data_IF_570758763134
#
_entry.id   IF_570758763134
#
_cell.length_a   1.000
_cell.length_b   1.000
_cell.length_c   1.000
_cell.angle_alpha   90.00
_cell.angle_beta   90.00
_cell.angle_gamma   90.00
#
_symmetry.space_group_name_H-M   'P 1'
#
loop_
_entity.id
_entity.type
_entity.pdbx_description
1 polymer ?
#
# COMPACT_ATOMS: atom_id res chain seq x y z
N UNK A 1 14.13 19.56 9.99
CA UNK A 1 12.67 19.16 10.06
C UNK A 1 12.23 18.73 8.89
N UNK A 2 12.82 18.18 8.20
CA UNK A 2 12.54 17.38 6.46
C UNK A 2 12.52 16.12 6.68
N UNK A 3 12.59 15.35 7.55
CA UNK A 3 12.98 13.87 7.43
C UNK A 3 11.85 12.90 8.26
N UNK A 4 10.76 13.24 7.96
CA UNK A 4 9.03 12.56 8.47
C UNK A 4 8.53 11.84 7.27
N UNK A 5 8.78 11.86 5.80
CA UNK A 5 8.10 11.79 4.82
C UNK A 5 8.40 10.15 3.88
N UNK A 6 8.57 9.32 4.73
CA UNK A 6 8.92 8.15 4.04
C UNK A 6 7.74 6.78 4.14
N UNK A 7 6.89 7.01 4.96
CA UNK A 7 5.77 6.32 5.59
C UNK A 7 4.17 6.71 5.24
N UNK A 8 4.28 7.76 4.49
CA UNK A 8 2.71 8.36 4.27
C UNK A 8 2.24 8.69 2.65
N UNK A 9 3.15 7.58 1.87
CA UNK A 9 2.62 7.72 0.27
C UNK A 9 1.65 6.35 -0.16
N UNK A 10 0.24 6.39 0.40
CA UNK A 10 -0.78 5.61 0.04
C UNK A 10 -1.86 6.94 0.48
N UNK A 11 -2.28 7.08 -1.67
CA UNK A 11 -3.22 7.69 -1.56
C UNK A 11 -3.89 8.23 -2.95
N UNK A 12 -5.13 8.74 -2.82
CA UNK A 12 -6.05 8.26 -3.32
C UNK A 12 -6.73 9.67 -4.69
N UNK A 13 -7.25 9.63 -5.27
CA UNK A 13 -8.02 10.86 -6.36
C UNK A 13 -9.45 10.30 -7.39
N UNK A 14 -10.44 10.99 -7.36
CA UNK A 14 -11.79 10.94 -7.53
C UNK A 14 -12.20 11.94 -8.49
N UNK A 15 -12.35 11.44 -9.92
CA UNK A 15 -13.10 12.54 -11.13
C UNK A 15 -13.90 12.26 -11.76
N UNK A 16 -15.27 12.11 -11.08
CA UNK A 16 -16.79 12.05 -12.14
C UNK A 16 -16.35 12.34 -13.30
N UNK A 17 -16.96 11.33 -14.59
CA UNK A 17 -17.00 11.61 -15.54
C UNK A 17 -17.27 10.56 -16.38
N UNK A 18 -18.97 10.16 -15.77
CA UNK A 18 -19.83 9.17 -16.86
C UNK A 18 -19.84 9.12 -18.06
N UNK A 19 -19.45 8.66 -19.60
CA UNK A 19 -20.03 7.91 -20.43
C UNK A 19 -21.29 6.57 -20.47
N UNK A 20 -22.54 7.26 -20.30
CA UNK A 20 -23.18 6.01 -20.13
C UNK A 20 -22.73 5.49 -21.89
N UNK A 21 -22.73 3.96 -21.72
CA UNK A 21 -22.33 3.01 -22.82
C UNK A 21 -23.53 1.92 -22.58
N UNK A 22 -24.51 1.96 -23.41
CA UNK A 22 -25.53 1.28 -23.85
C UNK A 22 -25.21 -0.43 -23.59
N UNK A 23 -26.05 -1.23 -22.40
CA UNK A 23 -25.74 -2.95 -22.64
C UNK A 23 -26.27 -3.22 -23.90
N UNK A 24 -25.62 -3.91 -25.02
CA UNK A 24 -26.27 -5.38 -25.65
C UNK A 24 -25.87 -6.28 -24.81
N UNK A 25 -26.66 -7.67 -24.63
CA UNK A 25 -26.89 -8.41 -24.41
C UNK A 25 -26.27 -9.49 -24.94
N UNK A 26 -25.07 -9.90 -24.47
CA UNK A 26 -24.51 -11.43 -24.52
C UNK A 26 -24.60 -11.79 -23.34
N UNK A 27 -25.18 -12.67 -23.54
CA UNK A 27 -25.67 -14.43 -22.50
C UNK A 27 -24.19 -15.13 -22.55
N UNK A 28 -23.22 -14.87 -22.07
CA UNK A 28 -21.95 -15.87 -21.41
C UNK A 28 -22.10 -15.94 -20.58
N UNK A 29 -22.56 -17.63 -20.28
CA UNK A 29 -22.55 -18.14 -18.57
C UNK A 29 -21.37 -18.42 -18.24
N UNK A 30 -20.33 -16.96 -17.97
CA UNK A 30 -19.23 -17.47 -17.55
C UNK A 30 -19.52 -17.67 -15.81
N UNK A 31 -19.44 -19.52 -14.94
CA UNK A 31 -19.07 -19.68 -14.34
C UNK A 31 -17.94 -18.84 -13.60
N UNK A 32 -17.75 -17.63 -13.61
CA UNK A 32 -17.11 -17.24 -12.36
C UNK A 32 -17.78 -16.78 -11.12
N UNK A 33 -16.15 -16.73 -10.15
CA UNK A 33 -16.88 -16.65 -8.61
C UNK A 33 -16.73 -15.12 -8.77
N UNK A 34 -18.11 -14.82 -8.10
CA UNK A 34 -18.41 -13.60 -7.78
C UNK A 34 -16.59 -12.70 -7.36
N UNK A 35 -16.58 -11.15 -7.47
CA UNK A 35 -15.55 -10.87 -7.24
C UNK A 35 -14.95 -10.67 -5.94
N UNK A 36 -14.10 -10.61 -4.99
CA UNK A 36 -14.55 -10.36 -3.65
C UNK A 36 -13.96 -8.78 -3.36
N UNK A 37 -14.77 -8.32 -2.64
CA UNK A 37 -14.46 -6.73 -2.79
C UNK A 37 -14.66 -6.68 -0.82
N UNK A 38 -13.55 -5.69 -0.34
CA UNK A 38 -12.89 -5.45 0.98
C UNK A 38 -12.95 -4.07 0.80
N UNK A 39 -13.35 -3.85 2.15
CA UNK A 39 -13.09 -2.45 2.59
C UNK A 39 -12.84 -2.45 4.10
N UNK A 40 -11.26 -1.37 4.31
CA UNK A 40 -10.82 -1.56 5.95
C UNK A 40 -10.55 0.04 6.01
N UNK A 41 -11.54 0.26 7.13
CA UNK A 41 -11.10 1.64 7.79
C UNK A 41 -10.50 1.78 9.22
N UNK A 42 -8.95 2.56 8.73
CA UNK A 42 -7.80 2.80 9.71
C UNK A 42 -7.77 3.74 10.28
N UNK A 43 -7.26 3.58 11.66
CA UNK A 43 -6.71 4.88 11.76
C UNK A 43 -5.41 4.68 12.58
N UNK A 44 -4.42 6.61 11.69
CA UNK A 44 -3.08 5.97 12.23
C UNK A 44 -3.24 6.91 13.36
N UNK A 45 -2.33 6.73 14.34
CA UNK A 45 -1.74 7.54 15.26
C UNK A 45 -0.12 7.37 15.39
N UNK A 46 0.23 8.58 16.06
CA UNK A 46 1.70 9.08 16.26
C UNK A 46 1.62 8.61 18.43
N UNK A 47 2.26 7.75 19.06
CA UNK A 47 2.44 7.55 20.09
C UNK A 47 0.92 7.25 20.62
N UNK A 48 0.29 8.15 21.17
CA UNK A 48 -1.24 8.08 21.89
C UNK A 48 -2.15 8.89 21.17
N UNK A 49 -1.65 9.80 19.97
CA UNK A 49 -2.32 11.25 19.05
C UNK A 49 -3.19 10.13 18.24
N UNK A 50 -3.99 9.88 17.75
CA UNK A 50 -4.82 10.40 16.26
C UNK A 50 -4.27 11.04 15.07
N UNK A 51 -3.80 11.33 14.26
CA UNK A 51 -3.10 11.89 13.35
C UNK A 51 -4.05 11.36 11.78
N UNK A 52 -4.41 10.73 11.58
CA UNK A 52 -4.41 9.99 10.46
C UNK A 52 -6.22 8.71 10.16
N UNK A 53 -6.63 9.01 9.42
CA UNK A 53 -7.94 8.22 9.17
C UNK A 53 -7.51 7.45 7.56
N UNK A 54 -7.77 6.34 7.45
CA UNK A 54 -7.29 5.73 6.20
C UNK A 54 -8.10 4.87 5.68
N UNK A 55 -8.68 5.13 4.58
CA UNK A 55 -9.93 3.90 3.77
C UNK A 55 -9.09 3.31 2.62
N UNK A 56 -9.11 1.83 3.31
CA UNK A 56 -8.63 1.22 1.31
C UNK A 56 -9.84 0.37 1.43
N UNK A 57 -10.24 0.55 -0.23
CA UNK A 57 -10.92 -0.71 -0.91
C UNK A 57 -10.36 -1.29 -1.89
N UNK A 58 -10.58 -3.00 -1.59
CA UNK A 58 -9.82 -3.41 -2.54
C UNK A 58 -10.87 -4.37 -3.23
N UNK A 59 -11.27 -4.53 -4.57
CA UNK A 59 -11.73 -5.86 -5.52
C UNK A 59 -11.21 -6.89 -6.04
N UNK A 60 -11.19 -7.72 -5.72
CA UNK A 60 -10.46 -9.09 -6.12
C UNK A 60 -11.35 -10.21 -7.21
N UNK A 61 -10.77 -10.03 -8.60
CA UNK A 61 -11.88 -10.87 -9.50
C UNK A 61 -11.05 -12.42 -9.50
N UNK A 62 -11.27 -13.19 -10.50
CA UNK A 62 -10.56 -13.95 -11.12
C UNK A 62 -8.96 -13.93 -11.72
N UNK A 63 -9.23 -12.97 -12.73
CA UNK A 63 -8.16 -12.85 -13.80
C UNK A 63 -7.66 -10.96 -13.58
N UNK A 64 -8.43 -10.14 -12.54
CA UNK A 64 -7.86 -8.70 -12.15
C UNK A 64 -8.05 -8.56 -11.03
N UNK A 65 -7.31 -6.81 -10.47
CA UNK A 65 -8.20 -6.58 -9.66
C UNK A 65 -7.75 -4.88 -9.56
N UNK A 66 -8.56 -4.37 -8.75
CA UNK A 66 -8.47 -2.83 -8.65
C UNK A 66 -8.56 -2.44 -6.85
N UNK A 67 -7.81 -1.72 -6.77
CA UNK A 67 -7.87 -0.67 -5.06
C UNK A 67 -7.53 0.87 -5.21
N UNK A 68 -8.47 1.02 -4.18
CA UNK A 68 -7.97 2.81 -3.63
C UNK A 68 -8.02 2.66 -2.30
N UNK A 69 -6.73 3.81 -1.93
CA UNK A 69 -6.59 3.78 -0.49
C UNK A 69 -7.61 5.58 -0.16
N UNK A 70 -7.68 5.81 0.95
CA UNK A 70 -7.34 7.45 0.91
C UNK A 70 -7.06 7.59 2.77
N UNK A 71 -6.07 8.80 2.69
CA UNK A 71 -5.62 8.88 3.83
C UNK A 71 -5.96 10.79 4.39
N UNK A 72 -6.68 11.07 4.91
CA UNK A 72 -6.58 12.51 5.59
C UNK A 72 -6.18 12.78 6.76
N UNK A 73 -5.62 13.76 7.18
CA UNK A 73 -5.24 14.19 8.58
C UNK A 73 -6.57 14.21 9.26
N UNK A 74 -6.42 13.63 10.52
CA UNK A 74 -7.31 13.39 12.28
C UNK A 74 -6.58 14.30 13.00
N UNK A 75 -7.79 14.28 14.04
CA UNK A 75 -7.50 14.88 15.46
C UNK A 75 -6.35 15.85 15.48
N UNK A 76 -5.50 16.01 16.34
CA UNK A 76 -4.87 17.17 16.71
C UNK A 76 -3.81 17.55 15.66
N UNK A 77 -3.71 16.55 14.32
CA UNK A 77 -2.87 16.95 13.38
C UNK A 77 -3.66 17.59 12.36
N UNK A 78 -5.06 17.56 12.53
CA UNK A 78 -5.57 18.42 11.57
C UNK A 78 -5.34 19.57 11.74
N UNK A 79 -5.34 20.57 13.29
CA UNK A 79 -4.70 22.07 13.40
C UNK A 79 -3.51 22.47 12.48
N UNK A 80 -2.60 21.08 11.92
CA UNK A 80 -1.47 21.79 11.64
C UNK A 80 -0.97 21.18 10.25
N UNK A 81 -1.87 20.39 9.72
CA UNK A 81 -1.68 20.14 8.84
C UNK A 81 -2.89 19.65 7.48
N UNK A 82 -2.90 19.40 6.57
CA UNK A 82 -4.32 18.91 5.40
C UNK A 82 -4.10 17.89 4.82
N UNK A 83 -3.36 17.00 5.04
CA UNK A 83 -3.20 15.83 3.88
C UNK A 83 -4.16 15.08 3.57
N UNK A 84 -4.31 15.05 2.46
CA UNK A 84 -5.65 14.65 1.62
C UNK A 84 -5.11 13.79 0.37
N UNK A 85 -4.54 13.25 1.20
CA UNK A 85 -3.94 11.92 -0.27
C UNK A 85 -4.46 10.73 -0.68
N UNK A 86 -4.64 10.98 -1.98
CA UNK A 86 -5.66 9.94 -2.81
C UNK A 86 -4.46 8.72 -3.40
N UNK A 87 -4.60 7.56 -3.67
CA UNK A 87 -4.20 6.22 -4.54
C UNK A 87 -5.32 5.44 -5.54
N UNK A 88 -4.99 5.10 -6.75
CA UNK A 88 -5.53 4.05 -7.10
C UNK A 88 -4.97 3.29 -8.16
N UNK A 89 -4.87 1.58 -7.98
CA UNK A 89 -4.08 0.92 -8.73
C UNK A 89 -5.15 0.14 -9.51
N UNK A 90 -4.80 -0.58 -10.72
CA UNK A 90 -5.33 -1.49 -11.13
C UNK A 90 -4.13 -2.84 -11.92
N UNK A 91 -4.58 -4.07 -12.25
CA UNK A 91 -3.57 -4.88 -12.67
C UNK A 91 -4.70 -6.42 -12.94
N UNK A 92 -3.48 -6.83 -13.26
CA UNK A 92 -3.69 -8.17 -13.29
C UNK A 92 -3.73 -9.37 -12.45
N UNK A 93 -4.87 -9.93 -12.25
CA UNK A 93 -4.64 -11.51 -10.77
C UNK A 93 -3.70 -13.04 -10.84
N UNK A 94 -2.80 -13.38 -10.97
CA UNK A 94 -2.43 -14.58 -10.84
C UNK A 94 -2.37 -15.18 -9.50
N UNK A 95 -3.77 -15.70 -8.96
CA UNK A 95 -3.64 -16.46 -7.56
C UNK A 95 -3.11 -15.40 -6.61
N UNK A 96 -1.73 -15.44 -6.07
CA UNK A 96 -1.13 -14.55 -5.14
C UNK A 96 -0.99 -13.28 -5.34
N UNK A 97 -0.19 -13.57 -6.69
CA UNK A 97 0.47 -12.71 -7.39
C UNK A 97 0.04 -11.49 -8.06
N UNK A 98 -0.26 -10.17 -7.97
CA UNK A 98 -0.69 -9.17 -8.08
C UNK A 98 0.72 -8.20 -9.08
N UNK A 99 -0.24 -8.21 -10.93
CA UNK A 99 1.01 -7.53 -11.61
C UNK A 99 -0.11 -6.26 -11.91
N UNK A 100 0.50 -5.09 -11.51
CA UNK A 100 0.04 -4.03 -11.95
C UNK A 100 -0.12 -3.54 -13.63
N UNK A 101 -0.59 -2.62 -14.11
CA UNK A 101 -1.00 -2.17 -15.43
C UNK A 101 -0.52 -0.60 -15.23
N UNK A 102 -1.52 0.07 -14.13
CA UNK A 102 -1.57 0.94 -13.65
C UNK A 102 -1.59 1.65 -12.61
N UNK A 103 -1.10 2.52 -11.79
CA UNK A 103 -1.07 3.25 -10.68
C UNK A 103 -0.70 4.85 -10.44
N UNK A 104 -1.49 5.18 -9.81
CA UNK A 104 -1.38 6.64 -9.11
C UNK A 104 -1.40 7.05 -7.59
N UNK A 105 -1.04 8.45 -7.48
CA UNK A 105 -1.45 8.87 -5.78
C UNK A 105 -1.02 10.34 -6.58
N UNK A 106 -2.13 11.23 -5.70
CA UNK A 106 -1.95 12.50 -5.97
C UNK A 106 -2.40 13.26 -4.29
N UNK A 107 -1.41 14.35 -3.52
CA UNK A 107 -2.07 14.88 -2.27
C UNK A 107 -2.70 16.42 -3.22
N UNK A 108 -3.64 16.16 -2.40
CA UNK A 108 -4.82 17.42 -2.87
C UNK A 108 -4.41 18.56 -2.01
N UNK A 109 -4.17 18.52 -0.51
CA UNK A 109 -3.48 19.49 -0.06
C UNK A 109 -1.89 19.89 -0.07
N UNK A 110 -1.36 19.53 -0.89
CA UNK A 110 0.19 20.00 -1.62
C UNK A 110 -0.81 21.27 -2.70
N UNK A 111 0.22 21.85 -2.69
CA UNK A 111 0.25 23.26 -3.72
C UNK A 111 0.69 23.16 -5.08
N UNK A 112 1.32 21.99 -5.20
CA UNK A 112 2.10 21.39 -6.01
C UNK A 112 0.93 20.68 -7.02
N UNK A 113 0.27 19.77 -6.80
CA UNK A 113 -1.24 19.38 -7.64
C UNK A 113 -0.38 18.33 -8.04
N UNK A 114 0.61 17.71 -7.97
CA UNK A 114 1.27 16.72 -8.68
C UNK A 114 0.51 15.33 -8.35
N UNK A 115 0.83 14.91 -9.61
CA UNK A 115 0.27 13.76 -9.80
C UNK A 115 1.35 12.61 -9.94
N UNK A 116 1.71 11.74 -9.04
CA UNK A 116 2.36 10.84 -9.31
C UNK A 116 1.89 9.04 -10.37
N UNK A 117 1.99 8.97 -11.23
CA UNK A 117 1.51 7.93 -12.13
C UNK A 117 3.17 6.91 -12.35
N UNK A 118 2.60 5.63 -12.36
CA UNK A 118 2.99 4.61 -12.86
C UNK A 118 2.38 3.87 -13.66
N UNK A 119 2.87 3.92 -14.69
CA UNK A 119 2.17 2.28 -15.60
C UNK A 119 3.45 1.21 -15.65
N UNK A 120 3.03 0.37 -16.22
CA UNK A 120 4.15 -0.94 -16.24
C UNK A 120 4.13 -2.27 -17.34
N UNK A 121 4.59 -1.40 -18.39
CA UNK A 121 4.91 -1.87 -19.70
C UNK A 121 5.57 -2.82 -19.69
N UNK A 122 5.45 -3.91 -19.91
CA UNK A 122 6.25 -5.30 -20.30
C UNK A 122 7.03 -5.60 -18.73
N UNK A 123 6.42 -5.41 -17.63
CA UNK A 123 6.68 -5.75 -16.26
C UNK A 123 7.42 -4.63 -15.46
N UNK A 124 7.78 -3.48 -16.36
CA UNK A 124 8.89 -2.28 -15.78
C UNK A 124 8.39 -1.04 -15.60
N UNK A 125 8.33 -0.92 -13.85
CA UNK A 125 7.59 0.42 -13.65
C UNK A 125 7.97 1.65 -13.89
N UNK A 126 7.53 2.01 -14.69
CA UNK A 126 7.49 3.38 -15.46
C UNK A 126 7.28 4.54 -15.30
N UNK A 127 7.85 5.90 -14.37
CA UNK A 127 7.05 6.64 -13.85
C UNK A 127 6.36 8.19 -14.90
N UNK A 128 5.14 8.59 -14.67
CA UNK A 128 4.28 9.43 -15.42
C UNK A 128 3.76 10.40 -14.37
N UNK A 129 4.95 11.61 -13.94
CA UNK A 129 4.66 12.39 -12.75
C UNK A 129 4.38 13.96 -13.75
N UNK A 130 3.15 14.07 -12.98
CA UNK A 130 3.07 15.83 -13.50
C UNK A 130 2.61 16.40 -12.19
N UNK A 131 3.31 17.98 -11.94
CA UNK A 131 4.44 17.85 -12.61
C UNK A 131 5.16 17.46 -12.20
N UNK A 132 6.56 17.15 -12.85
CA UNK A 132 7.95 16.16 -12.66
C UNK A 132 8.49 16.69 -11.18
N UNK A 133 9.19 15.83 -10.75
CA UNK A 133 10.04 16.04 -9.58
C UNK A 133 11.42 16.39 -10.01
N UNK A 134 11.97 17.73 -9.08
CA UNK A 134 13.19 18.44 -9.28
C UNK A 134 14.04 17.75 -9.33
N UNK A 135 14.64 16.61 -8.58
CA UNK A 135 15.10 15.44 -8.92
C UNK A 135 14.80 14.17 -8.59
N UNK A 136 15.16 12.68 -9.29
CA UNK A 136 14.90 12.03 -9.26
C UNK A 136 15.59 10.54 -8.69
N UNK A 137 16.31 11.09 -7.57
CA UNK A 137 17.65 11.11 -6.74
C UNK A 137 18.48 10.52 -7.12
N UNK A 138 19.77 10.67 -6.71
CA UNK A 138 21.40 9.69 -7.24
C UNK A 138 22.09 9.07 -6.60
N UNK A 139 22.23 7.73 -7.41
CA UNK A 139 21.85 7.57 -8.73
C UNK A 139 20.08 7.10 -8.48
N UNK A 140 19.21 8.17 -9.83
CA UNK A 140 17.74 7.50 -10.27
C UNK A 140 18.05 6.33 -10.36
N UNK A 141 16.77 5.20 -9.98
CA UNK A 141 16.32 3.95 -10.05
C UNK A 141 16.34 3.62 -12.06
N UNK A 142 17.44 3.04 -12.24
CA UNK A 142 17.30 2.51 -13.32
C UNK A 142 16.36 1.66 -13.64
N UNK A 143 15.63 0.91 -15.14
CA UNK A 143 15.24 0.07 -15.62
C UNK A 143 15.17 -1.08 -15.05
N UNK A 144 16.42 -1.35 -15.24
CA UNK A 144 16.67 -2.94 -14.83
C UNK A 144 16.39 -2.83 -13.09
N UNK A 145 16.05 -1.72 -12.24
CA UNK A 145 16.10 -2.11 -10.86
C UNK A 145 14.33 -1.97 -10.61
N UNK A 146 13.53 -1.49 -11.72
CA UNK A 146 12.50 -0.99 -11.70
C UNK A 146 11.84 -2.19 -12.44
N UNK A 147 12.38 -3.39 -13.03
CA UNK A 147 11.65 -4.31 -13.63
C UNK A 147 11.46 -5.31 -12.54
N UNK A 148 10.08 -5.90 -12.61
CA UNK A 148 9.40 -6.92 -11.42
C UNK A 148 9.45 -5.86 -10.23
N UNK A 149 9.31 -4.77 -9.93
CA UNK A 149 9.04 -3.52 -9.39
C UNK A 149 7.27 -3.25 -8.94
N UNK A 150 6.40 -3.56 -8.27
CA UNK A 150 5.16 -3.31 -7.91
C UNK A 150 4.86 -1.68 -7.20
N UNK A 151 3.64 -1.29 -7.34
CA UNK A 151 3.46 0.06 -6.65
C UNK A 151 3.22 -0.37 -5.44
N UNK A 152 3.16 0.77 -4.06
CA UNK A 152 3.14 0.60 -2.90
C UNK A 152 1.44 -0.03 -2.57
N UNK A 153 0.65 0.31 -3.10
CA UNK A 153 -0.74 -0.20 -2.77
C UNK A 153 -0.39 -1.65 -3.52
N UNK A 154 -0.51 -2.12 -4.14
CA UNK A 154 0.03 -3.02 -4.96
C UNK A 154 0.49 -4.24 -4.01
N UNK A 155 1.63 -3.39 -3.87
CA UNK A 155 3.10 -4.22 -2.36
C UNK A 155 1.77 -4.39 -1.45
N UNK A 156 1.30 -3.39 -0.73
CA UNK A 156 0.39 -4.34 0.61
C UNK A 156 -0.26 -4.64 0.31
N UNK A 157 -1.79 -4.79 -0.78
CA UNK A 157 -2.23 -6.08 -0.65
C UNK A 157 -1.97 -7.41 -1.21
N UNK A 158 -0.52 -7.52 -1.88
CA UNK A 158 0.02 -8.91 -1.87
C UNK A 158 0.58 -9.52 -0.99
N UNK A 159 0.71 -8.71 0.24
CA UNK A 159 1.14 -9.72 1.51
C UNK A 159 -0.45 -10.24 2.28
N UNK A 160 -1.58 -9.26 1.98
CA UNK A 160 -2.28 -10.18 2.36
C UNK A 160 -3.02 -11.55 1.43
N UNK A 161 -2.60 -11.50 0.47
CA UNK A 161 -2.82 -12.56 -0.83
C UNK A 161 -1.89 -13.70 -0.31
N UNK A 162 -0.88 -13.45 0.42
CA UNK A 162 -0.24 -14.90 0.48
C UNK A 162 1.55 -14.50 -0.03
N UNK A 163 1.58 -13.37 -1.15
CA UNK A 163 2.70 -13.35 -1.97
C UNK A 163 3.83 -13.31 -1.44
N UNK A 164 4.45 -13.27 -0.38
CA UNK A 164 5.47 -13.51 0.32
C UNK A 164 5.53 -15.03 0.85
N UNK A 165 4.44 -15.79 1.36
CA UNK A 165 4.57 -17.37 1.69
C UNK A 165 5.16 -18.34 1.33
N UNK A 166 5.64 -18.75 2.18
CA UNK A 166 6.69 -19.64 1.83
C UNK A 166 6.51 -20.86 2.57
N UNK A 167 6.20 -22.42 2.55
CA UNK A 167 5.89 -23.43 2.86
C UNK A 167 4.34 -22.83 4.18
N UNK A 168 4.80 -22.97 5.19
CA UNK A 168 3.62 -22.95 6.36
C UNK A 168 3.59 -21.18 6.66
N UNK A 169 4.90 -20.78 6.44
CA UNK A 169 4.98 -19.14 6.51
C UNK A 169 4.12 -18.60 5.81
N UNK A 170 3.58 -17.13 6.36
CA UNK A 170 2.50 -16.07 5.78
C UNK A 170 3.88 -14.90 5.38
N UNK A 171 4.69 -14.93 5.81
CA UNK A 171 5.80 -13.76 5.93
C UNK A 171 7.44 -14.33 5.94
N UNK A 172 7.80 -14.86 5.01
CA UNK A 172 8.98 -15.22 4.19
C UNK A 172 9.43 -14.96 2.85
N UNK A 173 10.06 -13.63 2.08
CA UNK A 173 10.17 -13.44 1.13
C UNK A 173 10.68 -11.78 0.92
N UNK A 174 10.80 -11.31 -0.15
CA UNK A 174 10.89 -10.16 -0.46
C UNK A 174 9.88 -9.43 -1.83
N UNK A 175 9.59 -8.27 -1.45
CA UNK A 175 8.67 -8.00 -2.62
C UNK A 175 9.95 -6.26 -2.87
N UNK A 176 10.05 -6.42 -4.49
CA UNK A 176 10.25 -4.82 -5.02
C UNK A 176 9.27 -4.25 -5.14
N UNK A 177 9.68 -3.05 -5.04
CA UNK A 177 8.50 -1.23 -4.48
C UNK A 177 9.03 -0.13 -5.37
N UNK A 178 8.36 0.02 -6.04
CA UNK A 178 8.36 1.69 -6.87
C UNK A 178 7.66 2.87 -6.42
N UNK A 179 7.73 3.55 -5.68
CA UNK A 179 6.84 4.46 -5.75
C UNK A 179 6.78 5.67 -6.78
N UNK A 180 7.40 5.69 -7.62
CA UNK A 180 7.78 6.55 -8.72
C UNK A 180 8.73 7.95 -8.30
N UNK A 181 9.64 7.57 -7.35
CA UNK A 181 10.92 7.29 -7.33
C UNK A 181 11.82 6.75 -6.44
N UNK A 182 11.60 6.47 -5.46
CA UNK A 182 12.43 5.28 -4.24
C UNK A 182 12.35 3.76 -5.24
N UNK A 183 13.15 3.21 -5.00
CA UNK A 183 13.23 1.62 -5.16
C UNK A 183 13.74 0.99 -3.91
N UNK A 184 13.03 0.32 -3.74
CA UNK A 184 13.22 -0.28 -2.19
C UNK A 184 12.62 -1.70 -2.54
N UNK A 185 13.18 -2.52 -1.33
CA UNK A 185 12.55 -3.77 -1.31
C UNK A 185 11.88 -3.63 0.45
N UNK A 186 10.91 -5.03 0.39
CA UNK A 186 9.84 -4.83 1.86
C UNK A 186 10.57 -6.53 1.68
N UNK A 187 11.86 -6.83 2.54
CA UNK A 187 12.13 -8.04 3.12
C UNK A 187 11.51 -8.70 4.04
N UNK A 188 10.68 -9.61 4.12
CA UNK A 188 9.87 -9.90 5.37
C UNK A 188 10.18 -11.32 5.97
N UNK A 189 10.15 -11.36 7.28
CA UNK A 189 10.45 -12.49 8.27
C UNK A 189 9.27 -12.60 9.02
N UNK A 190 9.11 -14.01 9.32
CA UNK A 190 7.42 -14.63 10.44
C UNK A 190 7.92 -14.12 11.60
N UNK A 191 7.38 -13.62 12.24
CA UNK A 191 7.03 -12.92 13.54
C UNK A 191 6.40 -13.68 14.72
N UNK A 192 5.89 -15.36 13.73
CA UNK A 192 4.90 -15.98 14.53
C UNK A 192 3.95 -15.66 14.60
N UNK A 193 2.74 -15.93 15.61
CA UNK A 193 1.71 -15.62 16.41
C UNK A 193 1.25 -14.72 17.68
N UNK A 194 0.34 -13.52 17.47
CA UNK A 194 0.35 -12.96 18.64
C UNK A 194 -1.24 -12.41 18.43
N UNK A 195 -1.79 -12.38 19.83
CA UNK A 195 -2.92 -12.30 20.25
C UNK A 195 -3.72 -10.83 20.06
N UNK A 196 -3.85 -9.98 19.13
CA UNK A 196 -4.56 -8.89 19.12
C UNK A 196 -5.92 -8.67 18.67
N UNK A 197 -6.26 -7.18 19.69
CA UNK A 197 -7.60 -6.75 19.31
C UNK A 197 -6.97 -5.10 19.47
N UNK A 198 -8.26 -4.76 18.30
CA UNK A 198 -8.21 -3.64 17.78
C UNK A 198 -9.98 -3.13 17.61
N UNK A 199 -10.51 -2.31 16.86
CA UNK A 199 -11.85 -1.63 17.09
C UNK A 199 -12.87 -2.98 16.47
N UNK A 200 -11.85 -3.05 15.37
CA UNK A 200 -12.65 -4.18 13.91
C UNK A 200 -12.57 -5.64 14.44
N UNK A 201 -11.32 -6.21 15.28
CA UNK A 201 -10.99 -7.35 15.32
C UNK A 201 -9.94 -8.14 16.36
N UNK A 202 -10.35 -8.83 16.91
CA UNK A 202 -10.44 -9.42 18.30
C UNK A 202 -9.81 -10.77 18.20
N UNK A 203 -8.83 -11.65 18.04
CA UNK A 203 -8.34 -12.91 17.95
C UNK A 203 -7.12 -12.71 17.80
N UNK A 204 -6.34 -14.26 17.05
CA UNK A 204 -4.40 -14.36 16.71
C UNK A 204 -4.88 -13.83 15.53
N UNK A 205 -3.47 -13.79 15.44
CA UNK A 205 -3.43 -12.76 13.87
C UNK A 205 -1.62 -13.22 13.66
N UNK A 206 -1.46 -13.65 12.57
CA UNK A 206 0.24 -13.50 12.21
C UNK A 206 0.75 -12.69 12.12
N UNK A 207 1.97 -12.33 12.59
CA UNK A 207 2.73 -11.44 12.73
C UNK A 207 4.06 -10.82 11.72
N UNK A 208 3.71 -10.49 10.99
CA UNK A 208 5.16 -10.37 10.45
C UNK A 208 5.86 -9.16 10.28
N UNK A 209 7.10 -9.31 9.98
CA UNK A 209 8.14 -8.48 10.19
C UNK A 209 8.91 -7.44 8.81
N UNK A 210 8.79 -6.39 8.31
CA UNK A 210 9.01 -5.92 7.19
C UNK A 210 10.37 -4.68 6.74
N UNK A 211 11.62 -5.70 6.64
CA UNK A 211 12.28 -4.51 6.61
C UNK A 211 12.62 -4.13 5.15
N UNK A 212 13.30 -2.50 5.64
CA UNK A 212 12.83 -1.52 4.45
C UNK A 212 14.97 -1.67 3.88
N UNK A 213 14.49 -2.45 2.53
CA UNK A 213 15.72 -2.33 1.74
C UNK A 213 16.26 -1.10 0.81
N UNK A 214 16.48 -0.11 1.37
CA UNK A 214 16.69 1.01 0.28
C UNK A 214 17.88 0.89 -1.18
N UNK A 215 17.19 1.09 -2.29
CA UNK A 215 17.91 0.84 -3.54
C UNK A 215 18.83 1.70 -4.15
N UNK A 216 17.41 2.76 -5.16
CA UNK A 216 17.60 3.62 -5.62
C UNK A 216 16.88 5.12 -5.91
N UNK A 217 17.21 5.94 -6.18
CA UNK A 217 16.00 6.96 -6.12
C UNK A 217 15.99 8.20 -4.33
N UNK A 218 17.01 8.15 -4.08
CA UNK A 218 17.42 9.07 -3.18
C UNK A 218 18.18 9.88 -3.12
N UNK A 219 18.45 11.48 -2.42
CA UNK A 219 18.68 12.28 -2.38
C UNK A 219 19.82 11.70 -1.40
N UNK A 220 21.34 12.35 -0.96
CA UNK A 220 22.53 12.03 0.01
C UNK A 220 21.69 12.43 1.43
N UNK A 221 20.99 13.21 1.68
CA UNK A 221 20.61 13.29 2.41
C UNK A 221 19.11 13.08 2.84
N UNK A 222 18.53 12.34 1.93
CA UNK A 222 17.05 11.36 2.33
C UNK A 222 17.53 9.96 2.15
N UNK A 223 18.67 9.25 2.11
CA UNK A 223 18.87 8.47 2.13
C UNK A 223 18.33 8.02 3.88
N UNK A 224 17.58 6.57 3.99
CA UNK A 224 17.30 5.85 5.48
C UNK A 224 18.36 6.11 5.92
N UNK A 225 18.42 6.33 7.48
CA UNK A 225 19.79 5.86 8.42
C UNK A 225 19.38 4.92 9.05
N UNK A 226 20.62 3.97 9.60
CA UNK A 226 20.28 2.92 10.06
C UNK A 226 19.95 1.90 11.11
N UNK A 227 19.08 3.53 11.85
CA UNK A 227 17.87 2.90 12.93
C UNK A 227 16.53 2.60 11.96
N UNK A 228 15.96 3.63 11.05
CA UNK A 228 15.23 3.05 10.32
C UNK A 228 15.12 2.00 9.09
N UNK A 229 16.25 1.33 8.92
CA UNK A 229 16.79 -0.06 8.02
C UNK A 229 16.32 -1.11 8.97
N UNK A 230 17.06 -0.95 9.68
CA UNK A 230 17.28 -1.87 10.80
C UNK A 230 15.78 -2.59 12.01
N UNK A 231 14.79 -1.31 11.95
CA UNK A 231 13.67 -1.60 12.99
C UNK A 231 12.61 -1.96 11.50
N UNK A 232 11.71 -3.07 12.02
CA UNK A 232 10.89 -3.53 10.85
C UNK A 232 9.59 -2.62 11.48
N UNK A 233 9.06 -2.46 9.67
CA UNK A 233 7.58 -2.47 9.85
C UNK A 233 7.08 -3.52 10.37
N UNK A 234 6.40 -3.70 11.29
CA UNK A 234 5.31 -5.19 12.15
C UNK A 234 3.97 -5.05 11.87
N UNK A 235 3.25 -6.36 10.90
CA UNK A 235 2.50 -6.45 10.61
C UNK A 235 1.26 -7.30 11.23
N UNK A 236 0.35 -7.31 11.98
CA UNK A 236 -0.24 -8.44 12.34
C UNK A 236 -1.85 -8.65 11.03
N UNK A 237 -1.38 -9.57 10.40
CA UNK A 237 -2.61 -10.15 9.43
C UNK A 237 -3.32 -11.17 10.22
N UNK A 238 -4.68 -10.56 9.83
CA UNK A 238 -5.92 -11.43 10.55
C UNK A 238 -6.82 -12.05 9.24
N UNK A 239 -6.65 -13.32 9.09
CA UNK A 239 -7.77 -13.98 8.28
C UNK A 239 -9.08 -13.47 7.73
N UNK A 240 -9.50 -13.05 6.88
CA UNK A 240 -10.81 -12.46 5.92
C UNK A 240 -11.16 -13.69 5.26
N UNK A 241 -12.67 -13.51 4.76
CA UNK A 241 -13.24 -14.00 3.70
C UNK A 241 -12.86 -15.72 3.82
N UNK A 242 -13.11 -16.28 4.74
CA UNK A 242 -12.91 -17.88 4.91
C UNK A 242 -11.31 -18.03 5.11
N UNK A 243 -10.62 -17.27 5.01
CA UNK A 243 -9.31 -17.28 5.80
C UNK A 243 -8.44 -17.30 4.13
N UNK A 244 -8.95 -16.76 2.96
CA UNK A 244 -8.68 -16.68 1.66
C UNK A 244 -7.57 -15.39 1.67
N UNK A 245 -7.91 -14.48 2.63
CA UNK A 245 -7.36 -13.28 2.20
C UNK A 245 -6.93 -12.86 3.83
N UNK A 246 -5.97 -12.34 4.16
CA UNK A 246 -5.30 -11.36 5.15
C UNK A 246 -5.13 -10.45 5.45
N UNK A 247 -5.73 -9.28 6.33
CA UNK A 247 -5.70 -8.17 6.35
C UNK A 247 -5.02 -7.86 7.53
N UNK A 248 -4.09 -6.38 7.61
CA UNK A 248 -3.47 -6.45 8.85
C UNK A 248 -4.30 -4.94 9.40
N UNK A 249 -4.88 -5.99 10.40
CA UNK A 249 -5.58 -5.76 11.71
C UNK A 249 -4.76 -4.41 12.41
N UNK A 250 -3.35 -4.50 12.61
CA UNK A 250 -2.62 -3.34 12.88
C UNK A 250 -0.90 -3.42 12.03
N UNK A 251 -0.57 -2.29 12.13
CA UNK A 251 0.49 -2.10 11.43
C UNK A 251 1.51 -1.16 12.56
N UNK A 252 2.55 -1.49 12.75
CA UNK A 252 3.28 -0.36 14.02
C UNK A 252 4.67 -0.66 13.02
N UNK A 253 5.28 0.76 13.15
CA UNK A 253 6.41 0.90 12.91
C UNK A 253 7.42 1.95 14.14
N UNK A 254 8.77 2.27 14.10
CA UNK A 254 9.25 3.66 15.03
C UNK A 254 9.54 4.79 13.56
N UNK A 255 8.88 5.88 13.94
CA UNK A 255 9.17 6.46 13.16
C UNK A 255 10.44 7.60 13.94
N UNK A 256 11.58 8.67 13.77
CA UNK A 256 12.31 9.01 14.31
C UNK A 256 12.00 10.44 15.27
N UNK A 257 10.48 10.31 15.53
CA UNK A 257 9.53 11.24 16.62
C UNK A 257 8.68 10.41 17.12
N UNK A 258 8.65 8.90 17.22
CA UNK A 258 7.96 8.15 18.46
C UNK A 258 7.30 6.95 17.32
N UNK A 259 6.57 6.32 17.93
CA UNK A 259 6.12 4.58 17.30
C UNK A 259 5.03 5.31 16.48
N UNK A 260 4.66 4.79 15.79
CA UNK A 260 3.62 4.89 14.65
C UNK A 260 2.46 3.42 14.25
N UNK A 261 1.51 3.99 14.72
CA UNK A 261 0.84 2.89 14.68
C UNK A 261 -0.81 2.91 13.70
N UNK A 262 -1.25 2.17 13.08
CA UNK A 262 -2.28 1.54 12.26
C UNK A 262 -3.09 0.80 12.82
N UNK A 263 -3.88 0.90 12.79
CA UNK A 263 -5.31 0.05 13.45
C UNK A 263 -6.31 0.13 12.56
N UNK A 264 -7.21 -1.32 12.11
CA UNK A 264 -8.34 -1.33 12.01
C UNK A 264 -9.49 -1.23 12.56
N UNK A 265 -10.18 -0.29 12.49
CA UNK A 265 -11.90 0.43 13.03
C UNK A 265 -13.03 -0.47 12.65
N UNK A 266 -12.95 -0.80 11.11
CA UNK A 266 -13.77 -1.41 10.87
C UNK A 266 -13.45 -2.23 9.32
N UNK A 267 -13.21 -3.58 9.18
CA UNK A 267 -13.47 -4.62 7.77
C UNK A 267 -14.97 -5.25 7.49
N UNK A 268 -15.20 -5.08 6.00
CA UNK A 268 -15.91 -5.33 5.22
C UNK A 268 -15.85 -5.83 4.42
N UNK A 269 -15.92 -7.62 4.19
CA UNK A 269 -15.52 -8.25 2.91
C UNK A 269 -17.18 -8.97 2.98
N UNK A 270 -17.45 -9.69 1.31
CA UNK A 270 -18.48 -9.20 0.73
C UNK A 270 -17.96 -10.39 -0.55
#
# INVERSE_FOLDING_TARGET
MKKAWVIAAVALGLSSGTPAVRANDIDDAATGTDPIGITVQYSGSVMIFQVADIMVNGRFAQDDYSASARLTTAGLAALFSDADIEAGVSGYRHGAQLQPWRYSHLNHASSKNRVVGIDFPDGVATPDINPPFGNMGEPPANEDERRGAADPLSTLLSIGLGAVANGDSLCEGRLPVFDGRARYNLRFEDGGTDRVRTRAWSGEAQVCHAYYEPIAGYEADEFPDEETISHPITFWLAPVHDGDIYIPVRIRTNAGFGGVTVSARSIQAN
#
